data_IF_344256621176
#
_entry.id   IF_344256621176
#
_cell.length_a   1.000
_cell.length_b   1.000
_cell.length_c   1.000
_cell.angle_alpha   90.00
_cell.angle_beta   90.00
_cell.angle_gamma   90.00
#
_symmetry.space_group_name_H-M   'P 1'
#
loop_
_entity.id
_entity.type
_entity.pdbx_description
1 polymer ?
#
# COMPACT_ATOMS: atom_id res chain seq x y z
N UNK A 1 16.89 -16.47 -35.76
CA UNK A 1 17.56 -15.07 -35.18
C UNK A 1 18.95 -16.01 -34.51
N UNK A 2 19.84 -15.23 -35.00
CA UNK A 2 21.20 -15.46 -34.27
C UNK A 2 21.69 -15.21 -33.39
N UNK A 3 21.47 -16.03 -32.26
CA UNK A 3 21.84 -15.01 -30.54
C UNK A 3 23.34 -15.06 -31.00
N UNK A 4 24.15 -14.03 -31.26
CA UNK A 4 25.64 -13.93 -30.71
C UNK A 4 25.87 -13.38 -29.47
N UNK A 5 25.89 -14.43 -29.14
CA UNK A 5 26.29 -14.62 -27.49
C UNK A 5 27.82 -14.21 -27.19
N UNK A 6 28.01 -12.95 -26.84
CA UNK A 6 29.40 -12.38 -26.73
C UNK A 6 29.82 -12.72 -25.47
N UNK A 7 30.78 -14.38 -25.95
CA UNK A 7 31.72 -14.61 -24.63
C UNK A 7 32.30 -13.26 -24.41
N UNK A 8 32.08 -12.80 -23.02
CA UNK A 8 32.75 -12.04 -22.02
C UNK A 8 34.18 -12.89 -21.93
N UNK A 9 34.89 -12.25 -22.33
CA UNK A 9 36.48 -12.63 -21.70
C UNK A 9 36.71 -12.81 -20.19
N UNK A 10 37.36 -13.97 -20.05
CA UNK A 10 36.90 -15.20 -18.12
C UNK A 10 37.12 -13.87 -17.22
N UNK A 11 38.41 -13.00 -17.54
CA UNK A 11 39.09 -11.49 -16.83
C UNK A 11 38.01 -10.67 -16.50
N UNK A 12 37.11 -10.26 -17.47
CA UNK A 12 35.85 -9.03 -17.07
C UNK A 12 34.92 -9.60 -16.17
N UNK A 13 34.75 -11.00 -16.54
CA UNK A 13 33.51 -11.79 -15.59
C UNK A 13 33.64 -11.76 -14.16
N UNK A 14 35.31 -12.22 -13.91
CA UNK A 14 35.72 -11.90 -12.40
C UNK A 14 35.82 -10.75 -12.09
N UNK A 15 36.51 -9.67 -12.33
CA UNK A 15 36.63 -8.54 -12.05
C UNK A 15 35.13 -7.99 -11.99
N UNK A 16 34.03 -8.28 -12.58
CA UNK A 16 32.43 -7.97 -12.18
C UNK A 16 31.93 -8.28 -11.25
N UNK A 17 32.21 -10.01 -11.08
CA UNK A 17 31.75 -10.54 -10.26
C UNK A 17 32.43 -9.77 -8.60
N UNK A 18 33.46 -9.85 -8.48
CA UNK A 18 34.32 -9.10 -7.29
C UNK A 18 33.41 -7.97 -6.96
N UNK A 19 33.52 -6.97 -8.17
CA UNK A 19 32.76 -5.36 -7.48
C UNK A 19 31.54 -5.68 -6.85
N UNK A 20 31.30 -6.57 -7.71
CA UNK A 20 29.81 -7.10 -7.43
C UNK A 20 29.61 -7.03 -6.07
N UNK A 21 30.14 -8.06 -5.39
CA UNK A 21 30.16 -9.00 -4.12
C UNK A 21 30.82 -7.67 -3.19
N UNK A 22 31.77 -7.03 -3.60
CA UNK A 22 32.02 -5.71 -2.67
C UNK A 22 30.88 -5.05 -2.17
N UNK A 23 30.10 -5.00 -3.37
CA UNK A 23 29.32 -3.66 -3.57
C UNK A 23 27.92 -4.54 -2.40
N UNK A 24 28.05 -5.88 -2.64
CA UNK A 24 26.87 -6.23 -1.22
C UNK A 24 27.14 -6.49 -0.03
N UNK A 25 28.69 -6.48 0.22
CA UNK A 25 29.39 -6.93 1.36
C UNK A 25 28.79 -5.04 1.96
N UNK A 26 29.25 -4.03 1.23
CA UNK A 26 28.92 -2.89 1.79
C UNK A 26 28.01 -2.32 1.84
N UNK A 27 26.73 -3.34 1.38
CA UNK A 27 25.41 -2.84 1.26
C UNK A 27 25.08 -3.14 2.84
N UNK A 28 25.24 -4.89 3.06
CA UNK A 28 24.96 -5.53 4.48
C UNK A 28 24.52 -4.48 5.78
N UNK A 29 26.10 -3.83 5.61
CA UNK A 29 26.34 -3.00 7.24
C UNK A 29 25.21 -1.76 7.43
N UNK A 30 23.65 -1.31 6.33
CA UNK A 30 23.45 -0.59 6.35
C UNK A 30 21.80 -1.00 6.17
N UNK A 31 21.97 -2.32 6.49
CA UNK A 31 20.73 -3.52 6.80
C UNK A 31 19.98 -3.16 7.87
N UNK A 32 18.47 -2.93 7.59
CA UNK A 32 17.05 -2.71 8.56
C UNK A 32 17.17 -4.03 9.66
N UNK A 33 17.08 -3.49 10.40
CA UNK A 33 17.09 -4.91 11.75
C UNK A 33 15.76 -4.56 12.37
N UNK A 34 15.26 -5.64 13.41
CA UNK A 34 14.35 -5.90 13.89
C UNK A 34 13.11 -6.23 13.18
N UNK A 35 13.37 -6.23 11.90
CA UNK A 35 12.30 -6.46 10.70
C UNK A 35 10.99 -7.42 11.21
N UNK A 36 9.46 -6.49 11.24
CA UNK A 36 8.06 -7.90 11.81
C UNK A 36 7.24 -7.60 10.31
N UNK A 37 7.25 -8.73 9.74
CA UNK A 37 5.92 -8.28 8.69
C UNK A 37 4.27 -8.90 9.08
N UNK A 38 3.88 -8.42 8.90
CA UNK A 38 2.12 -8.70 9.39
C UNK A 38 1.62 -8.47 8.23
N UNK A 39 0.05 -8.58 7.93
CA UNK A 39 -0.90 -8.47 7.04
C UNK A 39 -0.65 -6.93 6.04
N UNK A 40 -0.87 -6.12 6.69
CA UNK A 40 -1.58 -4.68 6.06
C UNK A 40 -0.10 -3.84 6.60
N UNK A 41 1.31 -4.01 7.45
CA UNK A 41 2.18 -3.51 8.02
C UNK A 41 3.66 -4.01 8.30
N UNK A 42 4.43 -3.44 7.97
CA UNK A 42 5.56 -3.65 8.35
C UNK A 42 6.05 -3.09 9.20
N UNK A 43 7.02 -3.45 10.05
CA UNK A 43 7.91 -2.91 11.23
C UNK A 43 9.46 -2.97 10.90
N UNK A 44 10.33 -1.96 11.57
CA UNK A 44 11.73 -2.64 11.27
C UNK A 44 12.59 -0.98 11.60
N UNK A 45 13.80 -1.56 12.50
CA UNK A 45 14.60 -0.49 12.63
C UNK A 45 16.05 -0.23 11.85
N UNK A 46 16.52 0.95 11.84
CA UNK A 46 18.12 1.50 11.22
C UNK A 46 18.35 2.29 11.86
N UNK A 47 19.56 2.09 12.17
CA UNK A 47 21.13 2.99 12.68
C UNK A 47 22.11 3.58 11.84
N UNK A 48 22.05 5.03 11.16
CA UNK A 48 22.95 4.93 9.89
C UNK A 48 23.47 6.16 10.60
N UNK A 49 25.11 6.54 10.14
CA UNK A 49 25.82 6.99 10.42
C UNK A 49 25.88 8.51 9.43
N UNK A 50 24.94 8.41 8.07
CA UNK A 50 24.75 9.65 6.89
C UNK A 50 23.47 9.10 6.61
N UNK A 51 22.86 10.25 6.16
CA UNK A 51 21.22 10.02 5.37
C UNK A 51 21.50 9.10 3.91
N UNK A 52 20.72 8.54 3.73
CA UNK A 52 20.97 7.40 2.24
C UNK A 52 19.25 7.50 1.85
N UNK A 53 19.37 7.20 1.09
CA UNK A 53 17.81 6.44 0.15
C UNK A 53 17.63 4.67 0.56
N UNK A 54 16.62 4.94 1.19
CA UNK A 54 16.05 3.12 1.68
C UNK A 54 15.43 2.73 0.34
N UNK A 55 15.56 1.47 0.04
CA UNK A 55 14.38 1.10 -0.87
C UNK A 55 13.87 -0.09 -0.42
N UNK A 56 12.47 -0.47 -0.13
CA UNK A 56 12.38 -1.48 0.06
C UNK A 56 11.58 -2.41 -0.75
N UNK A 57 12.06 -4.06 -0.87
CA UNK A 57 11.23 -4.87 -2.22
C UNK A 57 10.08 -5.06 -1.67
N UNK A 58 9.09 -3.72 -1.64
CA UNK A 58 7.49 -4.16 -1.79
C UNK A 58 7.69 -2.48 -2.91
N UNK A 59 6.20 -3.39 -3.67
CA UNK A 59 6.07 -2.47 -4.86
C UNK A 59 5.06 -1.55 -4.24
N UNK A 60 5.92 -0.55 -4.98
CA UNK A 60 4.62 0.99 -4.39
C UNK A 60 3.46 1.48 -4.99
N UNK A 61 2.92 1.48 -3.91
CA UNK A 61 1.18 2.15 -3.98
C UNK A 61 1.12 3.40 -3.61
N UNK A 62 0.02 4.23 -3.77
CA UNK A 62 -0.06 4.94 -3.43
C UNK A 62 -1.10 5.10 -1.93
N UNK A 63 -1.00 3.81 -1.34
CA UNK A 63 -1.56 3.45 -0.30
C UNK A 63 -0.89 3.23 0.74
N UNK A 64 1.06 3.14 0.88
CA UNK A 64 1.91 3.23 1.58
C UNK A 64 1.90 4.22 2.42
N UNK A 65 2.29 4.32 3.92
CA UNK A 65 1.89 5.38 4.98
C UNK A 65 2.81 4.79 5.63
N UNK A 66 4.18 5.95 5.69
CA UNK A 66 5.62 5.41 6.46
C UNK A 66 5.51 6.39 7.67
N UNK A 67 5.88 5.59 8.68
CA UNK A 67 5.94 6.77 9.83
C UNK A 67 7.25 6.36 10.36
N UNK A 68 8.10 7.48 11.15
CA UNK A 68 9.00 7.10 11.71
C UNK A 68 9.08 7.42 13.48
N UNK A 69 9.52 6.71 14.08
CA UNK A 69 9.78 6.93 15.77
C UNK A 69 10.94 7.24 16.06
N UNK A 70 11.82 8.21 16.85
CA UNK A 70 12.48 8.71 17.60
C UNK A 70 12.51 7.90 19.07
N UNK A 71 13.65 7.56 19.62
CA UNK A 71 13.92 7.05 20.89
C UNK A 71 13.07 7.53 21.99
N UNK A 72 12.53 8.83 21.71
CA UNK A 72 11.40 9.35 22.79
C UNK A 72 9.94 9.13 22.12
N UNK A 73 9.74 7.99 21.05
CA UNK A 73 8.90 7.90 20.48
C UNK A 73 7.61 8.58 20.51
N UNK A 74 8.76 10.03 19.60
CA UNK A 74 7.64 10.82 18.85
C UNK A 74 7.34 10.37 17.44
N UNK A 75 6.05 10.68 16.82
CA UNK A 75 5.89 9.60 15.61
C UNK A 75 5.59 11.11 14.33
N UNK A 76 6.49 10.87 13.31
CA UNK A 76 6.68 11.59 11.69
C UNK A 76 6.71 10.50 10.94
N UNK A 77 5.43 11.34 10.03
CA UNK A 77 5.50 10.67 8.82
C UNK A 77 6.44 11.08 7.77
N UNK A 78 6.64 10.20 6.88
CA UNK A 78 8.15 10.21 5.93
C UNK A 78 7.05 9.58 4.77
N UNK A 79 7.27 10.89 3.82
CA UNK A 79 7.16 10.69 2.42
C UNK A 79 7.62 9.82 1.79
N UNK A 80 6.89 8.78 1.17
CA UNK A 80 7.50 7.46 0.71
C UNK A 80 7.07 7.86 -0.97
N UNK A 81 8.31 7.66 -1.84
CA UNK A 81 8.55 7.70 -3.28
C UNK A 81 8.14 6.22 -3.64
N UNK A 82 8.09 6.40 -5.32
CA UNK A 82 8.44 5.14 -5.98
C UNK A 82 10.26 5.12 -6.54
N UNK A 83 10.23 4.51 -5.99
CA UNK A 83 12.18 4.18 -6.35
C UNK A 83 12.28 3.41 -7.42
N UNK A 84 13.27 2.99 -7.83
CA UNK A 84 14.04 2.03 -8.54
C UNK A 84 13.32 0.80 -8.86
N UNK A 85 12.96 0.33 -10.10
CA UNK A 85 12.26 -0.74 -10.81
C UNK A 85 10.97 -0.93 -9.76
N UNK A 86 10.02 0.75 -9.61
CA UNK A 86 8.99 0.61 -9.30
C UNK A 86 8.65 0.10 -7.59
N UNK A 87 9.73 0.13 -6.68
CA UNK A 87 9.63 0.08 -5.22
C UNK A 87 9.60 0.67 -4.33
N UNK A 88 8.63 0.40 -2.96
CA UNK A 88 8.99 1.40 -2.16
C UNK A 88 10.15 2.41 -1.32
N UNK A 89 10.60 3.79 -1.53
CA UNK A 89 11.88 4.56 -1.26
C UNK A 89 11.15 5.37 -0.37
N UNK A 90 12.43 5.48 0.07
CA UNK A 90 12.62 6.93 1.18
C UNK A 90 13.48 7.37 1.77
N UNK A 91 13.75 8.93 1.91
CA UNK A 91 15.00 9.47 2.61
C UNK A 91 15.08 8.79 4.10
N UNK A 92 15.98 8.09 4.43
CA UNK A 92 16.30 7.81 5.74
C UNK A 92 17.44 8.57 6.29
N UNK A 93 17.53 9.31 7.33
CA UNK A 93 18.33 10.25 7.48
C UNK A 93 19.04 9.28 8.63
N UNK A 94 20.14 10.42 9.48
CA UNK A 94 21.82 9.84 10.51
C UNK A 94 20.51 9.17 11.48
N UNK A 95 21.30 8.32 12.11
CA UNK A 95 20.57 8.17 13.47
C UNK A 95 19.88 6.79 13.33
N UNK A 96 19.30 6.64 15.08
CA UNK A 96 18.60 5.05 15.05
C UNK A 96 17.76 5.73 15.47
N UNK A 97 16.67 4.75 14.52
CA UNK A 97 15.17 5.37 14.26
C UNK A 97 14.49 3.89 14.07
N UNK A 98 13.28 3.86 14.58
CA UNK A 98 12.20 2.63 14.36
C UNK A 98 11.31 3.25 12.90
N UNK A 99 10.77 2.20 12.14
CA UNK A 99 10.16 2.46 10.78
C UNK A 99 8.92 1.74 11.20
N UNK A 100 7.45 2.62 10.84
CA UNK A 100 6.59 1.42 10.84
C UNK A 100 5.77 2.15 9.29
N UNK A 101 5.26 0.78 8.37
CA UNK A 101 4.98 0.91 7.06
C UNK A 101 4.05 0.55 7.19
N UNK A 102 2.92 1.04 6.95
CA UNK A 102 1.09 0.60 7.03
C UNK A 102 0.62 0.94 5.41
N UNK A 103 -0.13 0.19 4.96
CA UNK A 103 -0.71 0.07 3.54
C UNK A 103 -1.98 0.25 4.24
N UNK A 104 -2.83 1.81 3.62
CA UNK A 104 -4.29 1.88 3.53
C UNK A 104 -4.76 1.58 2.46
N UNK A 105 -5.88 0.77 2.24
CA UNK A 105 -6.53 0.90 0.67
C UNK A 105 -7.34 2.36 -0.36
N UNK A 106 -6.20 2.67 -0.81
CA UNK A 106 -6.53 4.40 -1.68
C UNK A 106 -8.58 4.17 -1.79
N UNK A 107 -9.46 5.60 -1.53
CA UNK A 107 -10.40 5.48 -1.77
C UNK A 107 -11.58 4.48 -1.01
N UNK A 108 -11.14 4.14 -0.06
CA UNK A 108 -11.83 3.17 0.52
C UNK A 108 -12.89 3.72 1.60
N UNK A 109 -12.62 4.72 2.17
CA UNK A 109 -13.79 5.65 2.66
C UNK A 109 -14.62 6.28 2.01
N UNK A 110 -14.29 6.63 0.65
CA UNK A 110 -15.40 6.80 -0.34
C UNK A 110 -16.10 5.78 -0.96
N UNK A 111 -15.96 4.67 -1.39
CA UNK A 111 -16.38 3.50 -1.32
C UNK A 111 -17.35 3.33 -0.26
N UNK A 112 -16.96 3.13 0.60
CA UNK A 112 -17.95 2.46 2.21
C UNK A 112 -19.02 3.39 2.10
N UNK A 113 -18.90 4.98 2.07
CA UNK A 113 -19.98 6.03 1.69
C UNK A 113 -20.74 5.68 0.88
N UNK A 114 -20.45 5.94 -0.47
CA UNK A 114 -21.56 5.26 -1.87
C UNK A 114 -21.82 3.93 -1.51
N UNK A 115 -21.53 3.43 -0.74
CA UNK A 115 -22.51 1.78 -0.41
C UNK A 115 -23.40 2.15 0.23
N UNK A 116 -23.26 2.86 1.61
CA UNK A 116 -24.29 3.52 2.52
C UNK A 116 -25.35 4.13 2.14
N UNK A 117 -25.23 4.58 1.14
CA UNK A 117 -25.94 6.17 0.48
C UNK A 117 -26.75 5.01 -0.07
N UNK A 118 -25.99 4.44 -1.39
CA UNK A 118 -26.87 3.39 -2.48
C UNK A 118 -27.88 2.54 -1.45
N UNK A 119 -27.27 1.83 -0.76
CA UNK A 119 -28.64 1.20 0.29
C UNK A 119 -29.64 1.73 0.78
N UNK A 120 -28.98 3.07 1.93
CA UNK A 120 -30.56 3.78 1.86
C UNK A 120 -31.35 4.37 0.77
N UNK A 121 -30.81 4.69 -0.49
CA UNK A 121 -31.58 4.95 -1.26
C UNK A 121 -32.74 3.67 -1.86
N UNK A 122 -31.85 2.63 -2.07
CA UNK A 122 -32.36 1.51 -2.50
C UNK A 122 -33.91 0.96 -1.36
N UNK A 123 -33.21 1.01 0.32
CA UNK A 123 -34.70 0.51 0.85
C UNK A 123 -35.58 1.95 1.02
N UNK A 124 -35.10 2.90 0.89
CA UNK A 124 -36.57 4.05 0.66
C UNK A 124 -37.36 3.94 -0.84
N UNK A 125 -37.09 3.68 -2.05
CA UNK A 125 -37.54 3.23 -3.24
C UNK A 125 -38.36 1.60 -3.25
N UNK A 126 -37.88 0.68 -1.90
CA UNK A 126 -38.28 -0.49 -2.46
C UNK A 126 -39.67 -0.21 -1.19
N UNK A 127 -39.63 0.45 -0.32
CA UNK A 127 -40.95 0.68 0.83
C UNK A 127 -41.87 1.65 0.16
N UNK A 128 -41.69 2.69 -0.61
CA UNK A 128 -42.25 3.51 -1.47
C UNK A 128 -43.20 2.90 -2.30
N UNK A 129 -42.32 2.14 -3.01
CA UNK A 129 -43.24 1.04 -3.80
C UNK A 129 -44.26 0.00 -3.21
N UNK A 130 -43.80 -0.43 -2.08
CA UNK A 130 -44.62 -1.63 -1.22
C UNK A 130 -46.01 -0.68 -1.01
N UNK A 131 -45.91 0.54 -0.17
CA UNK A 131 -46.90 1.88 0.21
C UNK A 131 -47.62 1.87 -1.30
N UNK A 132 -47.33 2.28 -2.79
CA UNK A 132 -48.11 2.62 -3.71
C UNK A 132 -49.10 0.97 -3.77
N UNK A 133 -48.39 -0.38 -4.09
CA UNK A 133 -48.63 -1.53 -4.25
C UNK A 133 -49.96 -1.88 -2.96
N UNK A 134 -49.86 -1.30 -1.86
CA UNK A 134 -50.86 -1.99 -1.00
C UNK A 134 -52.38 -0.70 -1.46
N UNK A 135 -52.00 0.66 -1.26
CA UNK A 135 -52.87 1.67 -1.62
C UNK A 135 -53.45 1.30 -3.20
N UNK A 136 -53.10 0.76 -4.21
CA UNK A 136 -53.86 0.18 -5.58
C UNK A 136 -55.00 -1.53 -5.12
N UNK A 137 -53.99 -1.90 -3.92
CA UNK A 137 -55.03 -3.20 -3.88
C UNK A 137 -56.23 -2.54 -2.91
N UNK A 138 -56.34 -1.88 -1.92
CA UNK A 138 -56.77 -0.90 -1.33
C UNK A 138 -58.14 -0.21 -1.78
N UNK A 139 -57.96 0.55 -3.19
CA UNK A 139 -58.94 1.20 -4.01
C UNK A 139 -59.13 -0.10 -4.57
N UNK A 140 -58.76 -1.26 -5.14
CA UNK A 140 -59.09 -2.55 -6.17
C UNK A 140 -60.09 -2.89 -5.44
N UNK A 141 -59.91 -3.21 -4.19
CA UNK A 141 -61.43 -3.74 -3.35
C UNK A 141 -62.63 -2.70 -3.23
N UNK A 142 -61.89 -1.36 -2.68
CA UNK A 142 -63.16 -0.81 -2.70
C UNK A 142 -63.87 -0.45 -3.83
N UNK A 143 -63.57 -0.49 -5.37
CA UNK A 143 -64.19 -0.46 -6.37
C UNK A 143 -64.86 -2.04 -6.31
N UNK A 144 -64.21 -2.87 -6.00
CA UNK A 144 -65.26 -4.29 -5.77
C UNK A 144 -66.84 -4.36 -5.23
N UNK A 145 -66.31 -3.39 -4.21
CA UNK A 145 -67.55 -3.20 -3.01
C UNK A 145 -68.81 -2.36 -3.09
N UNK A 146 -68.20 -1.15 -4.21
CA UNK A 146 -69.22 -0.46 -4.97
C UNK A 146 -69.90 -0.96 -6.00
N UNK A 147 -69.76 -2.18 -6.31
CA UNK A 147 -70.89 -2.51 -7.99
C UNK A 147 -71.72 -3.83 -7.38
#
# INVERSE_FOLDING_TARGET
FKSTATLCKPNATYQYYDSYKANLDNQKQYQFTNVKVGTNKYTFSSNLNKDMISVLSIPYDTGWNLYRYDEDNNKEEIKVYKGQGGFVSFVNEKGAYSYKLVYTTPHLDIGCLGFIAGSMICATLYYSLEIISEEKRKLKELSEFVK
#
